data_IF_268715129260
#
_entry.id   IF_268715129260
#
_cell.length_a   1.000
_cell.length_b   1.000
_cell.length_c   1.000
_cell.angle_alpha   90.00
_cell.angle_beta   90.00
_cell.angle_gamma   90.00
#
_symmetry.space_group_name_H-M   'P 1'
#
loop_
_entity.id
_entity.type
_entity.pdbx_description
1 polymer ?
#
# COMPACT_ATOMS: atom_id res chain seq x y z
N UNK A 1 37.80 -6.93 16.56
CA UNK A 1 36.31 -7.62 16.25
C UNK A 1 35.31 -6.73 15.30
N UNK A 2 35.79 -5.27 15.89
CA UNK A 2 34.84 -4.01 14.50
C UNK A 2 35.83 -4.10 13.58
N UNK A 3 36.66 -4.41 13.13
CA UNK A 3 37.26 -3.66 11.88
C UNK A 3 37.07 -4.97 11.06
N UNK A 4 36.24 -6.13 11.27
CA UNK A 4 35.90 -7.12 10.45
C UNK A 4 34.52 -6.71 9.47
N UNK A 5 33.71 -6.23 10.35
CA UNK A 5 32.50 -6.10 10.24
C UNK A 5 32.49 -4.87 9.32
N UNK A 6 32.91 -3.60 9.79
CA UNK A 6 33.12 -2.06 8.84
C UNK A 6 33.79 -2.33 7.38
N UNK A 7 34.81 -3.63 7.25
CA UNK A 7 34.92 -4.32 6.00
C UNK A 7 33.84 -5.08 5.30
N UNK A 8 33.54 -5.45 5.83
CA UNK A 8 32.28 -6.66 5.15
C UNK A 8 31.22 -5.82 5.07
N UNK A 9 30.78 -4.83 5.52
CA UNK A 9 29.50 -3.64 5.17
C UNK A 9 30.21 -2.71 3.90
N UNK A 10 31.47 -2.37 3.90
CA UNK A 10 32.38 -1.13 3.11
C UNK A 10 32.81 -2.47 1.80
N UNK A 11 32.66 -3.88 1.80
CA UNK A 11 32.99 -4.58 0.98
C UNK A 11 31.57 -4.92 -0.09
N UNK A 12 30.53 -5.23 0.70
CA UNK A 12 29.28 -4.79 0.01
C UNK A 12 29.43 -3.49 -0.88
N UNK A 13 29.53 -2.21 -0.52
CA UNK A 13 29.49 -1.09 -1.15
C UNK A 13 30.92 -1.05 -2.14
N UNK A 14 31.51 -1.79 -2.57
CA UNK A 14 32.17 -2.07 -3.50
C UNK A 14 32.21 -1.50 -5.13
N UNK A 15 30.58 -1.19 -5.03
CA UNK A 15 30.25 -0.56 -6.42
C UNK A 15 30.26 0.44 -6.44
N UNK A 16 31.48 1.65 -7.63
CA UNK A 16 31.36 2.85 -7.61
C UNK A 16 30.70 3.81 -8.02
N UNK A 17 29.29 3.58 -7.66
CA UNK A 17 28.36 4.23 -8.48
C UNK A 17 27.91 5.34 -7.35
N UNK A 18 28.04 4.90 -5.98
CA UNK A 18 27.80 6.01 -5.21
C UNK A 18 28.86 7.39 -4.99
N UNK A 19 30.08 7.15 -5.34
CA UNK A 19 31.06 8.45 -5.86
C UNK A 19 30.25 9.35 -6.29
N UNK A 20 29.10 9.15 -7.06
CA UNK A 20 28.77 9.86 -7.97
C UNK A 20 27.48 10.51 -7.36
N UNK A 21 27.02 10.58 -6.52
CA UNK A 21 26.15 11.20 -5.39
C UNK A 21 26.16 12.32 -4.84
N UNK A 22 25.16 13.44 -5.59
CA UNK A 22 25.54 15.12 -5.01
C UNK A 22 24.67 15.03 -3.62
N UNK A 23 24.48 14.52 -3.00
CA UNK A 23 23.94 14.62 -1.41
C UNK A 23 24.85 13.49 -0.39
N UNK A 24 24.61 14.02 0.56
CA UNK A 24 25.58 13.01 1.46
C UNK A 24 25.26 13.60 3.18
N UNK A 25 24.69 12.35 3.57
CA UNK A 25 24.37 12.51 5.42
C UNK A 25 25.72 12.39 6.32
N UNK A 26 26.14 13.85 6.98
CA UNK A 26 27.02 13.96 7.72
C UNK A 26 26.80 14.46 8.79
N UNK A 27 27.39 13.16 9.82
CA UNK A 27 26.82 13.41 11.63
C UNK A 27 28.52 13.39 12.10
N UNK A 28 28.01 14.10 13.11
CA UNK A 28 29.41 14.07 13.71
C UNK A 28 29.08 13.48 15.43
N UNK A 29 30.04 12.28 15.41
CA UNK A 29 29.79 11.46 17.07
C UNK A 29 30.79 11.97 17.74
N UNK A 30 30.27 13.27 18.57
CA UNK A 30 31.16 13.13 20.05
C UNK A 30 32.01 12.38 21.01
N UNK A 31 31.46 11.11 20.63
CA UNK A 31 32.16 10.56 21.63
C UNK A 31 33.15 9.53 20.88
N UNK A 32 33.20 9.25 20.19
CA UNK A 32 34.18 8.44 19.34
C UNK A 32 35.36 9.81 18.52
N UNK A 33 34.73 10.92 18.69
CA UNK A 33 35.19 11.83 17.94
C UNK A 33 35.91 11.92 16.55
N UNK A 34 34.92 10.90 15.68
CA UNK A 34 35.27 10.84 14.43
C UNK A 34 33.86 11.51 13.73
N UNK A 35 33.92 11.52 12.25
CA UNK A 35 32.79 12.14 11.16
C UNK A 35 32.66 10.71 9.80
N UNK A 36 31.26 10.74 10.98
CA UNK A 36 30.31 9.67 9.71
C UNK A 36 29.74 10.47 8.62
N UNK A 37 30.25 10.14 7.27
CA UNK A 37 29.07 10.38 6.19
C UNK A 37 29.26 9.03 5.19
N UNK A 38 27.39 9.33 5.52
CA UNK A 38 27.07 7.98 4.77
C UNK A 38 26.28 8.98 3.49
N UNK A 39 26.53 8.70 1.99
CA UNK A 39 25.56 8.49 0.94
C UNK A 39 24.16 8.94 1.06
N UNK A 40 23.17 9.91 0.47
CA UNK A 40 22.09 9.52 0.77
C UNK A 40 21.32 9.31 0.11
N UNK A 41 21.04 7.70 0.37
CA UNK A 41 19.97 6.89 -0.56
C UNK A 41 18.69 7.25 -0.53
N UNK A 42 18.18 8.29 -1.53
CA UNK A 42 16.80 8.29 -2.36
C UNK A 42 16.72 6.40 -2.96
N UNK A 43 15.67 5.19 -2.50
CA UNK A 43 15.74 4.27 -3.51
C UNK A 43 14.53 4.76 -4.12
N UNK A 44 14.27 4.52 -5.18
CA UNK A 44 13.00 4.33 -5.98
C UNK A 44 11.99 3.30 -5.17
N UNK A 45 12.70 2.34 -4.33
CA UNK A 45 11.95 1.55 -3.88
C UNK A 45 11.83 1.87 -2.34
N UNK A 46 12.06 2.77 -1.57
CA UNK A 46 12.18 3.77 -0.19
C UNK A 46 12.50 5.38 -0.51
N UNK A 47 11.78 6.03 -0.54
CA UNK A 47 11.74 7.59 -0.99
C UNK A 47 12.04 8.06 0.43
N UNK A 48 13.40 8.06 1.23
CA UNK A 48 13.03 8.84 2.48
C UNK A 48 13.88 10.06 2.86
N UNK A 49 13.55 11.09 3.39
CA UNK A 49 13.56 12.72 3.48
C UNK A 49 14.53 12.95 4.98
N UNK A 50 14.65 11.99 5.51
CA UNK A 50 15.30 12.44 7.35
C UNK A 50 15.63 11.07 8.02
N UNK A 51 16.75 11.03 8.36
CA UNK A 51 17.68 9.57 8.84
C UNK A 51 17.27 9.60 10.07
N UNK A 52 17.77 8.57 10.37
CA UNK A 52 17.83 6.96 11.27
C UNK A 52 18.87 7.12 12.53
N UNK A 53 17.69 6.47 13.87
CA UNK A 53 19.12 6.29 15.21
C UNK A 53 19.36 4.33 14.92
N UNK A 54 20.61 4.23 15.01
CA UNK A 54 21.18 2.55 15.17
C UNK A 54 21.39 2.78 16.41
N UNK A 55 20.55 1.48 17.38
CA UNK A 55 21.05 1.08 18.28
C UNK A 55 21.27 -0.35 18.56
N UNK A 56 22.62 -0.71 18.54
CA UNK A 56 23.56 -2.09 17.81
C UNK A 56 23.67 -2.86 19.62
N UNK A 57 22.67 -4.19 19.44
CA UNK A 57 22.88 -4.93 20.33
C UNK A 57 21.98 -5.94 19.83
N UNK A 58 22.77 -7.55 19.70
CA UNK A 58 22.11 -8.57 19.60
C UNK A 58 20.93 -8.45 18.55
N UNK A 59 21.02 -8.70 17.41
CA UNK A 59 19.95 -8.78 16.60
C UNK A 59 19.11 -7.58 16.43
N UNK A 60 20.10 -6.53 15.89
CA UNK A 60 19.31 -5.16 16.74
C UNK A 60 17.86 -5.04 15.25
N UNK A 61 17.34 -4.69 15.71
CA UNK A 61 16.08 -3.75 14.61
C UNK A 61 16.54 -2.90 14.63
N UNK A 62 16.60 -2.39 13.50
CA UNK A 62 16.82 -0.88 12.87
C UNK A 62 14.99 0.03 13.07
N UNK A 63 14.96 1.02 13.77
CA UNK A 63 13.25 1.54 14.12
C UNK A 63 13.55 2.73 12.74
N UNK A 64 12.84 2.39 12.01
CA UNK A 64 12.34 3.74 10.86
C UNK A 64 10.84 4.36 11.18
N UNK A 65 11.25 5.03 12.33
CA UNK A 65 10.29 5.85 12.93
C UNK A 65 10.30 7.00 12.12
N UNK A 66 10.71 7.40 11.38
CA UNK A 66 10.35 8.58 10.75
C UNK A 66 9.28 8.43 9.09
N UNK A 67 9.10 7.26 8.94
CA UNK A 67 8.49 6.94 7.78
C UNK A 67 7.08 6.16 7.83
N UNK A 68 6.48 7.23 7.49
CA UNK A 68 4.79 7.37 7.33
C UNK A 68 4.11 7.01 5.87
N UNK A 69 4.93 6.97 5.08
CA UNK A 69 4.08 6.02 3.85
C UNK A 69 5.34 5.10 3.09
N UNK A 70 5.10 4.17 2.86
CA UNK A 70 6.23 2.98 2.58
C UNK A 70 5.61 1.78 1.45
N UNK A 71 5.82 2.35 0.86
CA UNK A 71 5.98 1.53 -0.88
C UNK A 71 6.86 0.29 -0.99
N UNK A 72 5.95 -1.17 -1.23
CA UNK A 72 6.82 -2.61 -1.54
C UNK A 72 6.53 -2.88 -3.13
N UNK A 73 7.81 -2.94 -3.90
CA UNK A 73 7.60 -2.98 -4.99
C UNK A 73 7.83 -5.07 -4.95
N UNK A 74 6.96 -5.63 -4.85
CA UNK A 74 6.86 -6.81 -4.49
C UNK A 74 7.45 -7.75 -6.15
N UNK A 75 7.67 -7.07 -6.86
CA UNK A 75 8.31 -7.73 -8.31
C UNK A 75 9.45 -8.34 -8.12
N UNK A 76 10.56 -7.41 -6.79
CA UNK A 76 11.89 -7.60 -6.68
C UNK A 76 11.30 -8.69 -5.27
N UNK A 77 10.98 -9.62 -5.09
CA UNK A 77 11.04 -10.97 -4.18
C UNK A 77 12.04 -10.95 -3.52
N UNK A 78 13.21 -11.41 -4.10
CA UNK A 78 14.73 -12.02 -4.15
C UNK A 78 15.28 -10.49 -3.09
N UNK A 79 15.07 -9.48 -3.11
CA UNK A 79 15.51 -8.30 -2.42
C UNK A 79 14.77 -8.02 -1.08
N UNK A 80 13.51 -8.39 -1.28
CA UNK A 80 12.60 -8.59 -0.32
C UNK A 80 12.68 -9.04 1.03
N UNK A 81 13.19 -10.21 0.29
CA UNK A 81 13.40 -11.91 1.07
C UNK A 81 14.52 -11.37 1.79
N UNK A 82 15.56 -10.90 1.09
CA UNK A 82 16.90 -10.34 1.73
C UNK A 82 16.73 -9.24 2.81
N UNK A 83 16.10 -8.63 2.43
CA UNK A 83 15.92 -7.13 3.76
C UNK A 83 14.36 -7.63 5.08
N UNK A 84 13.75 -7.90 4.59
CA UNK A 84 12.54 -8.54 5.55
C UNK A 84 12.51 -9.83 5.81
N UNK A 85 13.04 -10.89 5.52
CA UNK A 85 12.88 -12.49 5.71
C UNK A 85 14.40 -12.67 6.56
N UNK A 86 15.21 -12.44 6.01
CA UNK A 86 16.66 -13.00 5.98
C UNK A 86 17.35 -12.55 7.67
N UNK A 87 17.41 -13.59 8.17
CA UNK A 87 18.24 -13.90 9.67
C UNK A 87 19.04 -12.99 9.65
N UNK A 88 19.70 -13.23 8.59
CA UNK A 88 21.52 -12.70 8.76
C UNK A 88 21.65 -10.82 8.74
N UNK A 89 20.64 -10.06 8.21
CA UNK A 89 20.17 -8.79 8.34
C UNK A 89 19.27 -8.39 9.46
N UNK A 90 20.06 -7.34 10.23
CA UNK A 90 18.74 -6.36 11.09
C UNK A 90 17.81 -6.19 10.46
N UNK A 91 16.54 -6.40 10.96
CA UNK A 91 15.10 -6.29 10.79
C UNK A 91 14.92 -4.77 10.82
N UNK A 92 14.41 -4.17 9.85
CA UNK A 92 13.38 -2.99 10.10
C UNK A 92 12.54 -3.23 10.22
N UNK A 93 11.70 -1.82 11.13
CA UNK A 93 10.80 -1.90 11.88
C UNK A 93 10.37 -0.58 11.82
N UNK A 94 8.54 -0.75 11.10
CA UNK A 94 8.34 0.69 10.47
C UNK A 94 6.64 1.21 11.52
N UNK A 95 7.02 1.49 12.54
CA UNK A 95 6.14 1.75 13.69
C UNK A 95 5.41 2.71 13.09
N UNK A 96 5.48 3.93 12.12
CA UNK A 96 5.08 4.79 12.38
C UNK A 96 3.77 5.26 11.11
N UNK A 97 4.04 4.24 10.27
CA UNK A 97 3.84 3.87 8.78
C UNK A 97 2.15 4.28 8.43
N UNK A 98 1.53 5.28 8.07
CA UNK A 98 -0.11 5.35 8.16
C UNK A 98 -0.59 5.18 6.82
N UNK A 99 0.48 5.38 5.78
CA UNK A 99 -0.17 4.52 4.26
C UNK A 99 0.91 3.59 3.86
N UNK A 100 0.43 2.89 3.50
CA UNK A 100 1.39 1.28 3.08
C UNK A 100 0.70 1.13 1.31
N UNK A 101 1.67 1.05 0.48
CA UNK A 101 1.64 0.62 -0.73
C UNK A 101 2.15 -0.99 -1.50
N UNK A 102 1.55 -1.74 -1.92
CA UNK A 102 2.22 -2.71 -2.42
C UNK A 102 1.67 -2.60 -3.75
N UNK A 103 2.65 -3.39 -4.85
CA UNK A 103 2.50 -3.07 -5.84
C UNK A 103 3.52 -4.88 -6.71
N UNK A 104 2.77 -5.93 -7.05
CA UNK A 104 3.27 -7.32 -7.33
C UNK A 104 2.36 -8.70 -6.74
N UNK A 105 3.25 -9.64 -6.55
CA UNK A 105 2.77 -10.76 -6.61
C UNK A 105 2.82 -10.69 -4.60
N UNK A 106 1.67 -11.19 -3.96
CA UNK A 106 2.04 -10.78 -2.14
C UNK A 106 1.96 -12.58 -1.99
N UNK A 107 3.13 -13.21 -1.67
CA UNK A 107 3.13 -14.19 -0.71
C UNK A 107 2.95 -14.08 0.73
N UNK A 108 2.34 -15.91 1.50
CA UNK A 108 2.25 -15.48 2.80
C UNK A 108 3.59 -15.03 3.30
N UNK A 109 4.77 -15.77 2.69
CA UNK A 109 5.99 -15.49 3.30
C UNK A 109 6.45 -13.87 3.50
N UNK A 110 5.83 -12.91 2.26
CA UNK A 110 6.19 -11.53 2.41
C UNK A 110 5.04 -11.22 3.50
N UNK A 111 3.94 -10.96 3.66
CA UNK A 111 2.19 -10.98 4.19
C UNK A 111 3.30 -10.97 5.73
N UNK A 112 3.75 -12.59 6.04
CA UNK A 112 3.98 -12.47 7.34
C UNK A 112 5.36 -11.30 7.54
N UNK A 113 6.38 -11.22 6.93
CA UNK A 113 7.49 -10.36 6.62
C UNK A 113 7.01 -8.97 7.08
N UNK A 114 5.83 -8.52 6.18
CA UNK A 114 5.02 -7.24 6.62
C UNK A 114 4.45 -7.21 8.01
N UNK A 115 3.74 -7.83 8.37
CA UNK A 115 3.30 -8.28 9.57
C UNK A 115 4.05 -7.91 11.10
N UNK A 116 5.82 -8.60 10.58
CA UNK A 116 6.60 -8.86 11.42
C UNK A 116 7.64 -7.37 11.09
N UNK A 117 7.07 -6.60 10.52
CA UNK A 117 7.96 -5.05 10.16
C UNK A 117 7.09 -4.26 10.09
N UNK A 118 6.02 -3.86 10.20
CA UNK A 118 5.48 -2.64 10.47
C UNK A 118 4.04 -2.47 10.99
N UNK A 119 4.02 -1.87 11.93
CA UNK A 119 2.72 -1.70 12.71
C UNK A 119 1.66 -1.33 11.84
N UNK A 120 0.71 -2.95 11.51
CA UNK A 120 -0.72 -2.90 11.05
C UNK A 120 -1.53 -1.98 11.39
N UNK A 121 -1.48 -1.74 12.77
CA UNK A 121 -2.84 -1.08 13.29
C UNK A 121 -2.82 0.52 12.90
N UNK A 122 -1.02 0.43 12.72
CA UNK A 122 -1.24 2.29 12.07
C UNK A 122 -1.87 2.82 10.90
N UNK A 123 -1.71 1.97 9.98
CA UNK A 123 -1.98 2.04 8.35
C UNK A 123 -3.51 2.55 8.43
N UNK A 124 -3.66 3.67 7.83
CA UNK A 124 -5.25 4.37 7.59
C UNK A 124 -5.29 4.30 6.00
N UNK A 125 -4.15 4.29 5.41
CA UNK A 125 -4.42 4.04 3.66
C UNK A 125 -3.68 2.89 3.31
N UNK A 126 -4.25 1.83 2.58
CA UNK A 126 -3.58 0.99 1.79
C UNK A 126 -3.66 1.25 0.39
N UNK A 127 -2.88 0.31 -0.19
CA UNK A 127 -2.83 0.66 -1.80
C UNK A 127 -2.55 -0.55 -2.31
N UNK A 128 -3.29 -1.99 -3.18
CA UNK A 128 -2.60 -3.06 -3.54
C UNK A 128 -2.71 -3.15 -5.11
N UNK A 129 -1.73 -3.20 -5.88
CA UNK A 129 -1.68 -3.50 -7.43
C UNK A 129 -1.02 -4.93 -7.17
N UNK A 130 -1.71 -5.59 -8.21
CA UNK A 130 -1.64 -7.10 -8.64
C UNK A 130 -2.15 -7.67 -9.59
N UNK A 131 -1.47 -8.31 -10.64
CA UNK A 131 -2.05 -8.74 -11.95
C UNK A 131 -1.71 -10.31 -11.60
N UNK A 132 -1.14 -10.86 -10.32
CA UNK A 132 -1.37 -12.58 -10.37
C UNK A 132 -2.29 -12.68 -9.17
N UNK A 133 -3.07 -13.87 -8.74
CA UNK A 133 -3.89 -14.17 -7.71
C UNK A 133 -3.40 -14.77 -6.49
N UNK A 134 -3.38 -13.73 -5.16
CA UNK A 134 -3.04 -14.46 -3.96
C UNK A 134 -3.78 -13.71 -2.89
N UNK A 135 -5.17 -14.65 -3.01
CA UNK A 135 -6.12 -14.21 -2.57
C UNK A 135 -6.10 -14.03 -0.65
N UNK A 136 -5.72 -15.19 -0.14
CA UNK A 136 -5.45 -15.57 1.21
C UNK A 136 -4.54 -14.32 1.55
N UNK A 137 -3.62 -13.82 1.26
CA UNK A 137 -2.77 -13.58 2.23
C UNK A 137 -2.64 -12.02 2.13
N UNK A 138 -3.82 -11.41 1.35
CA UNK A 138 -3.82 -9.89 1.00
C UNK A 138 -5.04 -9.85 2.11
N UNK A 139 -6.00 -10.84 2.32
CA UNK A 139 -7.10 -10.74 3.68
C UNK A 139 -6.93 -10.73 4.69
N UNK A 140 -5.71 -11.70 4.78
CA UNK A 140 -5.19 -11.64 6.15
C UNK A 140 -4.28 -10.12 6.61
N UNK A 141 -3.86 -9.61 5.28
CA UNK A 141 -2.93 -8.08 5.72
C UNK A 141 -4.31 -7.16 6.05
N UNK A 142 -5.31 -7.31 5.56
CA UNK A 142 -6.23 -6.07 6.27
C UNK A 142 -6.67 -6.69 7.56
N UNK A 143 -7.11 -7.69 7.48
CA UNK A 143 -7.61 -8.03 8.72
C UNK A 143 -6.90 -7.28 9.86
N UNK A 144 -5.62 -7.38 9.84
CA UNK A 144 -5.23 -6.88 10.86
C UNK A 144 -4.60 -5.00 10.71
N UNK A 145 -5.39 -4.38 10.09
CA UNK A 145 -4.91 -3.01 10.08
C UNK A 145 -6.47 -2.90 9.98
N UNK A 146 -6.47 -2.24 11.54
CA UNK A 146 -7.89 -2.18 12.38
C UNK A 146 -7.72 -0.80 12.32
N UNK A 147 -7.50 0.01 11.93
CA UNK A 147 -7.93 2.11 11.99
C UNK A 147 -7.69 1.85 10.20
N UNK A 148 -8.08 1.11 8.97
CA UNK A 148 -7.97 1.22 7.61
C UNK A 148 -8.79 2.28 7.76
N UNK A 149 -9.28 3.51 7.21
CA UNK A 149 -10.06 3.84 6.18
C UNK A 149 -10.01 4.00 4.98
N UNK A 150 -9.13 3.68 3.82
CA UNK A 150 -9.23 3.77 2.75
C UNK A 150 -8.44 2.99 2.42
N UNK A 151 -8.77 2.22 0.61
CA UNK A 151 -8.40 1.05 0.55
C UNK A 151 -8.16 1.41 -1.34
N UNK A 152 -7.23 1.51 -1.88
CA UNK A 152 -6.91 1.00 -2.99
C UNK A 152 -6.64 -0.18 -4.05
N UNK A 153 -7.48 -0.47 -4.51
CA UNK A 153 -7.22 -1.81 -5.16
C UNK A 153 -7.48 -1.66 -6.77
N UNK A 154 -5.90 -2.54 -7.72
CA UNK A 154 -5.90 -2.17 -8.39
C UNK A 154 -5.61 -3.79 -8.78
N UNK A 155 -6.76 -4.72 -8.95
CA UNK A 155 -6.72 -6.28 -9.48
C UNK A 155 -7.48 -6.66 -10.43
N UNK A 156 -7.10 -8.09 -11.00
CA UNK A 156 -8.02 -8.30 -12.00
C UNK A 156 -8.98 -9.39 -11.83
N UNK A 157 -8.73 -9.71 -10.60
CA UNK A 157 -10.22 -10.91 -9.80
C UNK A 157 -10.52 -10.29 -8.60
N UNK A 158 -10.87 -9.20 -8.53
CA UNK A 158 -11.08 -8.20 -7.33
C UNK A 158 -12.47 -9.11 -6.14
N UNK A 159 -13.46 -9.85 -7.57
CA UNK A 159 -14.77 -10.35 -6.86
C UNK A 159 -14.24 -11.52 -5.41
N UNK A 160 -12.95 -12.16 -5.89
CA UNK A 160 -12.48 -13.38 -4.80
C UNK A 160 -11.72 -12.65 -3.57
N UNK A 161 -11.34 -11.12 -3.70
CA UNK A 161 -10.95 -10.85 -2.49
C UNK A 161 -12.30 -10.53 -1.60
N UNK A 162 -13.20 -9.81 -2.50
CA UNK A 162 -14.33 -9.99 -1.28
C UNK A 162 -15.01 -10.99 -1.08
N UNK A 163 -15.12 -12.11 -1.38
CA UNK A 163 -15.78 -12.96 -1.27
C UNK A 163 -15.15 -13.56 0.00
N UNK A 164 -13.92 -13.61 0.23
CA UNK A 164 -12.88 -13.91 1.59
C UNK A 164 -13.26 -12.87 2.68
N UNK A 165 -13.40 -11.72 2.37
CA UNK A 165 -12.93 -10.69 3.93
C UNK A 165 -14.36 -11.48 4.80
N UNK A 166 -14.25 -11.89 5.98
CA UNK A 166 -15.09 -12.71 6.55
C UNK A 166 -15.74 -11.80 7.65
N UNK A 167 -15.53 -10.23 7.51
CA UNK A 167 -15.93 -9.51 8.84
C UNK A 167 -16.32 -7.73 7.71
N UNK A 168 -17.54 -7.28 7.87
CA UNK A 168 -17.78 -6.23 8.04
C UNK A 168 -16.28 -5.08 8.56
N UNK A 169 -15.52 -3.83 7.47
CA UNK A 169 -15.07 -2.83 8.24
C UNK A 169 -15.48 -1.84 8.30
N UNK A 170 -15.76 -1.15 9.44
CA UNK A 170 -16.66 -0.43 10.01
C UNK A 170 -16.22 0.96 10.08
N UNK A 171 -14.54 1.05 9.49
CA UNK A 171 -13.78 2.14 9.74
C UNK A 171 -13.49 2.65 8.56
N UNK A 172 -13.51 1.44 7.17
CA UNK A 172 -13.58 2.26 5.80
C UNK A 172 -14.44 3.32 5.58
N UNK A 173 -14.38 4.06 4.67
CA UNK A 173 -14.95 5.15 4.03
C UNK A 173 -14.75 5.56 2.59
N UNK A 174 -13.51 5.16 1.92
CA UNK A 174 -13.12 5.75 0.99
C UNK A 174 -12.43 4.37 0.05
N UNK A 175 -12.94 3.68 -0.77
CA UNK A 175 -12.67 2.59 -2.18
C UNK A 175 -12.53 3.20 -3.15
N UNK A 176 -10.86 3.01 -3.86
CA UNK A 176 -10.72 2.76 -4.66
C UNK A 176 -10.35 1.56 -5.72
N UNK A 177 -11.18 0.94 -6.68
CA UNK A 177 -11.41 -0.11 -7.27
C UNK A 177 -11.31 0.16 -8.85
N UNK A 178 -10.10 -0.70 -9.70
CA UNK A 178 -9.79 -0.27 -11.01
C UNK A 178 -9.45 -2.04 -11.47
N UNK A 179 -9.74 -2.29 -12.68
CA UNK A 179 -9.29 -3.03 -13.37
C UNK A 179 -10.00 -4.88 -13.36
N UNK A 180 -11.22 -4.50 -12.57
CA UNK A 180 -11.88 -5.91 -11.89
C UNK A 180 -12.51 -6.54 -12.84
N UNK A 181 -12.52 -7.76 -13.12
CA UNK A 181 -13.17 -8.58 -13.80
C UNK A 181 -15.03 -8.34 -13.85
N UNK A 182 -16.00 -8.28 -14.88
CA UNK A 182 -17.03 -7.90 -14.79
C UNK A 182 -18.15 -8.88 -14.54
N UNK A 183 -18.25 -9.61 -13.42
CA UNK A 183 -18.85 -10.73 -13.21
C UNK A 183 -19.80 -9.94 -12.83
N UNK A 184 -20.97 -11.41 -12.64
CA UNK A 184 -22.39 -11.44 -12.73
C UNK A 184 -22.97 -10.22 -12.10
N UNK A 185 -23.07 -9.05 -12.38
CA UNK A 185 -23.90 -7.83 -12.71
C UNK A 185 -24.78 -7.58 -11.41
N UNK A 186 -24.64 -8.04 -10.04
CA UNK A 186 -25.49 -7.50 -8.74
C UNK A 186 -23.90 -7.88 -8.00
N UNK A 187 -23.56 -9.31 -7.97
CA UNK A 187 -22.56 -9.70 -6.62
C UNK A 187 -21.59 -8.88 -5.85
N UNK A 188 -20.34 -8.09 -6.76
CA UNK A 188 -19.53 -7.27 -6.45
C UNK A 188 -20.21 -6.08 -5.50
N UNK A 189 -21.19 -5.27 -6.33
CA UNK A 189 -21.45 -3.69 -5.43
C UNK A 189 -22.03 -4.25 -3.92
N UNK A 190 -23.30 -5.26 -3.72
CA UNK A 190 -23.74 -5.59 -2.82
C UNK A 190 -22.36 -6.83 -1.62
N UNK A 191 -21.22 -7.33 -2.79
CA UNK A 191 -20.22 -7.48 -1.23
C UNK A 191 -19.61 -6.26 -0.76
N UNK A 192 -19.10 -5.28 -2.28
CA UNK A 192 -18.76 -3.83 -1.41
C UNK A 192 -19.40 -3.34 0.02
N UNK A 193 -21.26 -3.39 -0.58
CA UNK A 193 -21.97 -2.82 0.86
C UNK A 193 -21.88 -3.63 2.12
N UNK A 194 -21.88 -4.59 1.81
CA UNK A 194 -21.77 -5.76 3.14
C UNK A 194 -20.11 -5.65 3.34
N UNK A 195 -19.25 -5.23 3.00
CA UNK A 195 -18.16 -5.28 3.61
C UNK A 195 -17.91 -4.21 3.90
N UNK A 196 -17.95 -3.03 3.47
CA UNK A 196 -17.93 -1.45 4.09
C UNK A 196 -19.25 -0.81 3.66
N UNK A 197 -20.22 -1.32 4.74
CA UNK A 197 -21.29 -0.83 5.10
C UNK A 197 -21.30 0.98 5.25
N UNK A 198 -20.38 1.71 5.57
CA UNK A 198 -20.33 2.89 5.59
C UNK A 198 -19.15 3.84 4.72
N UNK A 199 -19.36 2.92 3.59
CA UNK A 199 -18.15 3.68 1.96
C UNK A 199 -18.95 4.84 2.03
N UNK A 200 -18.63 5.79 1.59
CA UNK A 200 -19.08 7.36 1.08
C UNK A 200 -18.36 7.87 0.13
N UNK A 201 -16.86 7.13 -0.03
CA UNK A 201 -16.64 7.20 -1.37
C UNK A 201 -15.98 6.49 -1.89
N UNK A 202 -16.45 6.42 -3.53
CA UNK A 202 -15.99 5.25 -4.53
C UNK A 202 -15.54 5.86 -5.44
N UNK A 203 -14.45 5.47 -6.14
CA UNK A 203 -13.78 5.34 -6.94
C UNK A 203 -13.38 4.61 -7.75
N UNK A 204 -14.28 4.37 -9.32
CA UNK A 204 -13.83 2.94 -10.32
C UNK A 204 -14.30 2.81 -11.72
N UNK A 205 -14.39 1.85 -12.00
CA UNK A 205 -14.38 1.82 -13.72
C UNK A 205 -15.65 2.05 -13.99
N UNK A 206 -16.21 2.70 -14.90
CA UNK A 206 -17.54 2.60 -15.84
C UNK A 206 -17.73 2.15 -16.56
N UNK A 207 -18.87 1.03 -16.22
CA UNK A 207 -19.33 0.14 -17.84
C UNK A 207 -20.48 0.11 -18.24
N UNK A 208 -21.33 0.74 -17.79
CA UNK A 208 -22.92 0.98 -18.26
C UNK A 208 -22.92 1.51 -17.31
N UNK A 209 -24.06 2.01 -17.82
CA UNK A 209 -25.32 2.76 -17.63
C UNK A 209 -26.13 1.97 -16.36
N UNK A 210 -26.64 1.20 -17.01
CA UNK A 210 -27.20 -0.13 -15.78
C UNK A 210 -26.75 -0.57 -14.61
N UNK A 211 -25.30 -0.52 -14.75
CA UNK A 211 -24.38 -1.00 -13.36
C UNK A 211 -24.13 0.06 -12.26
N UNK A 212 -23.96 1.90 -12.89
CA UNK A 212 -24.06 2.91 -12.08
C UNK A 212 -25.20 2.95 -11.28
N UNK A 213 -26.65 2.19 -12.31
CA UNK A 213 -27.88 2.60 -11.56
C UNK A 213 -27.62 1.40 -10.24
N UNK A 214 -27.21 -0.39 -10.38
CA UNK A 214 -27.13 -0.71 -8.94
C UNK A 214 -26.21 -0.30 -8.32
N UNK A 215 -25.02 0.51 -8.67
CA UNK A 215 -24.28 0.70 -8.01
C UNK A 215 -24.71 1.90 -6.89
N UNK A 216 -25.66 2.91 -7.74
CA UNK A 216 -26.16 4.10 -6.95
C UNK A 216 -27.65 3.61 -5.68
N UNK A 217 -28.15 2.54 -6.44
CA UNK A 217 -29.25 1.94 -5.18
C UNK A 217 -28.71 1.29 -4.50
N UNK A 218 -27.73 0.39 -4.56
CA UNK A 218 -27.27 -0.21 -3.30
C UNK A 218 -25.66 0.55 -2.31
N UNK A 219 -25.36 1.58 -2.87
CA UNK A 219 -24.47 2.42 -2.10
C UNK A 219 -25.34 3.45 -1.37
N UNK A 220 -26.17 3.37 -0.63
CA UNK A 220 -27.31 4.46 -0.47
C UNK A 220 -26.20 5.80 0.91
N UNK A 221 -25.69 5.40 1.06
CA UNK A 221 -24.54 6.44 2.46
C UNK A 221 -23.20 6.91 1.45
N UNK A 222 -23.25 6.23 -0.16
CA UNK A 222 -22.55 7.60 -0.93
C UNK A 222 -22.51 8.74 -1.26
N UNK A 223 -21.57 8.99 -0.70
CA UNK A 223 -21.10 11.24 -0.76
C UNK A 223 -20.75 11.82 -2.15
N UNK A 224 -19.55 10.78 -2.82
CA UNK A 224 -18.68 10.63 -3.20
C UNK A 224 -18.70 9.74 -4.37
N UNK A 225 -18.65 10.15 -5.61
CA UNK A 225 -18.44 8.90 -6.91
C UNK A 225 -17.57 8.96 -7.93
N UNK A 226 -16.44 9.12 -8.25
CA UNK A 226 -15.68 9.07 -9.29
C UNK A 226 -15.77 7.89 -10.10
N UNK A 227 -15.75 8.14 -11.83
CA UNK A 227 -16.25 7.16 -12.52
C UNK A 227 -14.84 7.32 -13.53
N UNK A 228 -14.25 5.99 -13.86
CA UNK A 228 -13.48 6.02 -14.41
C UNK A 228 -14.00 5.89 -15.73
N UNK A 229 -13.59 6.80 -17.43
CA UNK A 229 -14.03 6.25 -18.51
C UNK A 229 -12.93 5.47 -19.47
N UNK A 230 -13.23 4.78 -20.46
CA UNK A 230 -12.32 4.86 -21.32
C UNK A 230 -12.46 5.59 -22.45
N UNK A 231 -11.67 5.81 -23.61
CA UNK A 231 -11.91 6.68 -24.33
C UNK A 231 -13.14 6.42 -25.53
N UNK A 232 -13.50 5.78 -25.66
CA UNK A 232 -14.86 5.48 -26.53
C UNK A 232 -16.14 5.57 -25.84
N UNK A 233 -16.13 5.71 -24.43
CA UNK A 233 -17.59 5.41 -23.33
C UNK A 233 -17.85 7.23 -23.69
N UNK A 234 -19.49 7.75 -23.78
CA UNK A 234 -20.00 8.22 -23.69
C UNK A 234 -20.63 9.09 -22.25
N UNK A 235 -19.89 9.90 -21.43
CA UNK A 235 -19.90 10.27 -20.29
C UNK A 235 -21.75 9.74 -19.50
N UNK A 236 -21.83 9.49 -18.50
CA UNK A 236 -23.60 8.69 -17.82
C UNK A 236 -24.08 10.16 -17.63
N UNK A 237 -25.32 10.16 -18.60
CA UNK A 237 -26.31 11.21 -18.14
C UNK A 237 -26.50 11.63 -17.09
N UNK A 238 -25.84 12.65 -16.51
CA UNK A 238 -26.36 13.28 -14.86
C UNK A 238 -27.71 13.33 -14.20
N UNK A 239 -28.67 13.35 -15.32
CA UNK A 239 -29.89 13.08 -14.67
C UNK A 239 -30.00 11.57 -13.61
N UNK A 240 -29.69 10.84 -14.07
CA UNK A 240 -29.82 9.85 -12.92
C UNK A 240 -28.45 9.82 -11.88
N UNK A 241 -27.73 10.54 -12.05
CA UNK A 241 -27.06 10.72 -10.57
C UNK A 241 -27.87 11.48 -9.72
N UNK A 242 -28.15 12.50 -10.61
CA UNK A 242 -28.82 13.68 -9.59
C UNK A 242 -30.52 13.11 -8.77
N UNK A 243 -30.69 11.92 -9.10
CA UNK A 243 -31.56 11.30 -8.03
C UNK A 243 -31.31 10.38 -7.08
N UNK A 244 -29.81 9.91 -6.51
CA UNK A 244 -29.42 9.77 -5.71
C UNK A 244 -29.45 10.55 -4.73
N UNK A 245 -30.43 10.85 -3.68
CA UNK A 245 -30.48 11.25 -2.25
C UNK A 245 -29.38 12.11 -1.54
N UNK A 246 -28.55 11.44 -1.43
CA UNK A 246 -26.82 12.10 -0.68
C UNK A 246 -25.73 12.13 -1.66
N UNK A 247 -25.67 11.98 -3.26
CA UNK A 247 -24.50 12.02 -4.14
C UNK A 247 -24.17 13.83 -3.94
N UNK A 248 -23.21 14.01 -3.46
CA UNK A 248 -23.06 15.43 -3.54
C UNK A 248 -21.74 15.79 -4.34
N UNK A 249 -20.89 14.72 -4.51
CA UNK A 249 -19.82 15.26 -6.04
C UNK A 249 -19.94 13.91 -6.32
N UNK A 250 -19.43 14.34 -7.89
CA UNK A 250 -19.40 13.34 -9.16
C UNK A 250 -18.74 13.62 -9.63
N UNK A 251 -17.73 13.01 -9.98
CA UNK A 251 -16.56 13.66 -11.48
C UNK A 251 -16.26 12.42 -12.41
N UNK A 252 -15.91 12.16 -13.68
CA UNK A 252 -15.58 11.54 -14.36
C UNK A 252 -13.96 11.95 -15.03
N UNK A 253 -13.12 10.85 -14.69
CA UNK A 253 -12.22 10.88 -15.40
C UNK A 253 -11.65 9.94 -16.31
N UNK A 254 -11.19 10.53 -18.00
CA UNK A 254 -10.93 10.07 -19.09
C UNK A 254 -9.37 9.17 -19.03
N UNK A 255 -9.66 8.12 -19.17
CA UNK A 255 -8.26 6.91 -19.44
C UNK A 255 -7.26 7.45 -20.76
#
# INVERSE_FOLDING_TARGET
MFQEDIYFLLNIYKSKWWLKRKRWFVEYDAHENTLITVPYFASKTFDNRYSYSFDLMQNPQIFYSNINYLTIDLHKYNEIEKILVSPLVPRPRFNNVTQLSLNGYLTTDVCDAIRNNVDLSMIKHFEFSSTVGTTEAFIELIENMTNLSSIHIQYLHSLDLFNLILSPNLSIRHLVLFDYEPTTRKQLFYHICRIFPRLTHLTTDYHSQRRLCYLLNELVHLEQLTLRLTQDQYAPNYSWIKQHNRLRMNSFEIR
#
